data_IF_608098155865
#
_entry.id   IF_608098155865
#
_cell.length_a   1.000
_cell.length_b   1.000
_cell.length_c   1.000
_cell.angle_alpha   90.00
_cell.angle_beta   90.00
_cell.angle_gamma   90.00
#
_symmetry.space_group_name_H-M   'P 1'
#
loop_
_entity.id
_entity.type
_entity.pdbx_description
1 polymer ?
#
# COMPACT_ATOMS: atom_id res chain seq x y z
N UNK A 1 9.69 3.35 -2.10
CA UNK A 1 8.66 2.25 -1.10
C UNK A 1 9.49 1.11 -0.98
N UNK A 2 10.39 -0.09 -2.07
CA UNK A 2 10.35 -1.39 -1.59
C UNK A 2 12.25 -0.56 -0.59
N UNK A 3 12.81 0.42 -0.99
CA UNK A 3 14.38 0.72 -0.42
C UNK A 3 13.98 0.65 1.19
N UNK A 4 12.66 1.84 1.32
CA UNK A 4 12.91 2.18 3.19
C UNK A 4 11.62 1.19 3.38
N UNK A 5 10.20 0.94 2.92
CA UNK A 5 9.70 0.11 3.69
C UNK A 5 10.37 -1.35 3.90
N UNK A 6 10.72 -2.13 2.70
CA UNK A 6 11.40 -3.42 2.82
C UNK A 6 12.93 -3.64 3.97
N UNK A 7 13.32 -2.57 3.64
CA UNK A 7 14.73 -1.83 3.70
C UNK A 7 14.74 -2.12 5.33
N UNK A 8 13.78 -1.42 5.52
CA UNK A 8 13.63 -1.24 7.34
C UNK A 8 12.80 -2.67 7.75
N UNK A 9 12.34 -3.78 7.37
CA UNK A 9 12.39 -4.91 7.55
C UNK A 9 13.40 -5.90 7.57
N UNK A 10 14.26 -5.98 6.42
CA UNK A 10 15.46 -6.87 6.52
C UNK A 10 16.72 -6.00 6.82
N UNK A 11 16.77 -4.63 7.03
CA UNK A 11 18.06 -4.09 8.46
C UNK A 11 17.75 -4.17 9.50
N UNK A 12 16.64 -3.59 9.97
CA UNK A 12 16.37 -3.24 11.57
C UNK A 12 15.11 -3.89 12.23
N UNK A 13 13.99 -4.46 11.29
CA UNK A 13 13.07 -5.32 12.23
C UNK A 13 13.29 -6.32 13.18
N UNK A 14 14.34 -7.01 13.32
CA UNK A 14 15.17 -7.87 13.99
C UNK A 14 16.52 -7.84 14.86
N UNK A 15 16.82 -6.32 14.44
CA UNK A 15 17.85 -6.14 15.05
C UNK A 15 18.34 -6.34 16.41
N UNK A 16 19.16 -6.59 17.18
CA UNK A 16 18.97 -7.40 18.20
C UNK A 16 18.92 -6.19 19.74
N UNK A 17 18.12 -6.58 20.46
CA UNK A 17 17.11 -5.93 21.37
C UNK A 17 17.12 -4.35 20.85
N UNK A 18 17.48 -3.60 19.75
CA UNK A 18 16.82 -2.38 19.53
C UNK A 18 16.07 -2.55 18.15
N UNK A 19 15.48 -3.70 17.57
CA UNK A 19 15.22 -3.59 16.61
C UNK A 19 13.61 -3.24 16.28
N UNK A 20 13.20 -2.96 15.67
CA UNK A 20 11.96 -1.92 15.39
C UNK A 20 10.58 -2.95 15.33
N UNK A 21 10.64 -3.92 15.19
CA UNK A 21 9.49 -5.16 14.78
C UNK A 21 8.69 -4.81 13.78
N UNK A 22 7.11 -5.08 14.08
CA UNK A 22 6.49 -5.10 12.81
C UNK A 22 5.43 -3.56 13.13
N UNK A 23 5.72 -2.80 14.29
CA UNK A 23 5.43 -1.61 14.00
C UNK A 23 5.80 -0.52 13.25
N UNK A 24 7.29 -0.64 13.59
CA UNK A 24 8.42 0.38 12.92
C UNK A 24 8.43 0.00 11.43
N UNK A 25 8.50 -1.39 10.86
CA UNK A 25 8.03 -1.66 9.75
C UNK A 25 6.82 -1.45 9.36
N UNK A 26 5.84 -0.98 9.75
CA UNK A 26 4.74 -0.11 9.09
C UNK A 26 4.72 1.04 8.74
N UNK A 27 5.38 1.99 9.82
CA UNK A 27 5.56 3.05 10.00
C UNK A 27 6.91 3.67 8.86
N UNK A 28 7.62 2.82 8.78
CA UNK A 28 7.92 2.86 7.59
C UNK A 28 7.94 3.09 6.01
N UNK A 29 6.94 1.89 5.86
CA UNK A 29 6.21 1.67 4.81
C UNK A 29 5.34 3.18 4.09
N UNK A 30 4.39 3.68 5.76
CA UNK A 30 4.13 4.87 5.68
C UNK A 30 4.63 5.99 4.97
N UNK A 31 5.67 6.81 6.16
CA UNK A 31 6.13 7.58 6.46
C UNK A 31 7.14 7.63 4.74
N UNK A 32 7.89 6.17 4.43
CA UNK A 32 8.08 6.43 3.16
C UNK A 32 7.54 7.12 1.66
N UNK A 33 5.80 6.80 1.48
CA UNK A 33 5.16 6.93 0.70
C UNK A 33 4.41 8.49 0.88
N UNK A 34 4.54 8.82 2.41
CA UNK A 34 4.25 10.21 3.05
C UNK A 34 4.79 11.22 2.53
N UNK A 35 6.32 10.98 2.48
CA UNK A 35 7.58 11.92 1.89
C UNK A 35 7.76 12.01 0.61
N UNK A 36 7.57 10.67 0.03
CA UNK A 36 7.62 10.81 -1.71
C UNK A 36 6.81 11.63 -1.81
N UNK A 37 5.36 11.38 -1.43
CA UNK A 37 4.42 11.93 -2.28
C UNK A 37 4.20 13.61 -1.92
N UNK A 38 5.04 13.97 -1.11
CA UNK A 38 5.42 15.29 -0.60
C UNK A 38 6.73 15.83 -2.11
N UNK A 39 6.81 14.89 -2.01
CA UNK A 39 8.79 15.07 -2.52
C UNK A 39 8.23 15.53 -4.09
N UNK A 40 7.82 14.17 -5.04
CA UNK A 40 7.49 14.01 -6.27
C UNK A 40 5.97 13.76 -6.40
N UNK A 41 4.75 14.28 -5.97
CA UNK A 41 3.19 13.94 -5.99
C UNK A 41 3.43 14.48 -7.07
N UNK A 42 3.60 16.39 -7.11
CA UNK A 42 3.48 17.28 -8.22
C UNK A 42 4.27 17.03 -9.22
N UNK A 43 5.16 16.32 -9.50
CA UNK A 43 5.70 15.60 -10.84
C UNK A 43 5.39 14.02 -11.32
N UNK A 44 4.74 13.43 -10.79
CA UNK A 44 4.67 12.33 -11.48
C UNK A 44 3.15 11.71 -10.55
N UNK A 45 2.29 12.04 -9.59
CA UNK A 45 1.75 11.57 -8.90
C UNK A 45 1.99 10.80 -7.84
N UNK A 46 2.91 10.65 -7.52
CA UNK A 46 3.55 9.61 -6.76
C UNK A 46 2.59 8.55 -6.70
N UNK A 47 2.69 7.77 -7.49
CA UNK A 47 1.28 6.47 -7.37
C UNK A 47 2.16 5.19 -6.57
N UNK A 48 3.54 5.34 -6.59
CA UNK A 48 4.59 3.88 -6.46
C UNK A 48 3.76 2.67 -6.33
N UNK A 49 3.22 2.29 -6.97
CA UNK A 49 1.95 1.05 -6.84
C UNK A 49 1.66 1.01 -8.42
N UNK A 50 1.73 -0.22 -9.09
CA UNK A 50 0.75 -0.80 -10.35
C UNK A 50 -0.82 -0.65 -9.94
N UNK A 51 -1.28 -1.49 -8.59
CA UNK A 51 -2.98 -1.49 -8.59
C UNK A 51 -3.50 0.21 -8.09
N UNK A 52 -2.65 0.86 -7.61
CA UNK A 52 -3.22 2.28 -7.38
C UNK A 52 -3.48 2.64 -8.72
N UNK A 53 -2.02 2.82 -9.66
CA UNK A 53 -2.50 3.38 -11.09
C UNK A 53 -3.57 2.85 -11.66
N UNK A 54 -3.69 1.36 -11.89
CA UNK A 54 -5.21 0.77 -12.48
C UNK A 54 -5.93 1.34 -12.10
N UNK A 55 -5.82 1.43 -10.55
CA UNK A 55 -7.41 1.91 -9.45
C UNK A 55 -7.79 3.44 -10.38
N UNK A 56 -6.50 4.29 -10.32
CA UNK A 56 -6.74 5.47 -10.67
C UNK A 56 -7.16 5.51 -12.04
N UNK A 57 -6.72 5.16 -12.85
CA UNK A 57 -7.54 4.55 -14.56
C UNK A 57 -9.16 4.44 -14.79
N UNK A 58 -9.27 3.23 -13.71
CA UNK A 58 -10.93 2.54 -13.84
C UNK A 58 -11.43 3.74 -13.04
N UNK A 59 -10.77 4.96 -12.39
CA UNK A 59 -11.75 6.05 -11.67
C UNK A 59 -11.38 7.17 -12.60
N UNK A 60 -11.18 7.01 -13.51
CA UNK A 60 -10.89 8.39 -14.94
C UNK A 60 -9.71 9.27 -14.18
N UNK A 61 -8.92 9.13 -13.70
CA UNK A 61 -7.92 10.47 -12.69
C UNK A 61 -6.81 9.79 -13.36
N UNK A 62 -6.44 8.98 -14.43
CA UNK A 62 -4.81 8.92 -14.88
C UNK A 62 -5.35 8.25 -16.40
N UNK A 63 -4.74 9.00 -17.13
CA UNK A 63 -4.80 8.03 -18.44
C UNK A 63 -4.67 7.01 -18.93
N UNK A 64 -5.41 5.57 -19.65
CA UNK A 64 -4.85 4.14 -19.71
C UNK A 64 -3.42 4.10 -20.66
N UNK A 65 -2.99 5.30 -21.36
CA UNK A 65 -2.01 5.46 -22.08
C UNK A 65 -0.97 5.28 -21.57
N UNK A 66 -0.34 6.18 -20.50
CA UNK A 66 0.19 6.01 -19.45
C UNK A 66 0.66 4.77 -18.22
N UNK A 67 -0.37 4.06 -18.35
CA UNK A 67 -0.45 2.57 -17.48
C UNK A 67 0.76 1.96 -17.75
N UNK A 68 0.73 1.41 -18.53
CA UNK A 68 2.09 0.90 -18.82
C UNK A 68 3.16 1.10 -18.63
N UNK A 69 3.92 2.46 -18.70
CA UNK A 69 4.85 2.99 -19.17
C UNK A 69 5.09 3.46 -17.14
N UNK A 70 4.03 3.49 -16.58
CA UNK A 70 4.06 3.33 -15.19
C UNK A 70 4.14 1.96 -14.31
N UNK A 71 3.72 0.88 -14.72
CA UNK A 71 3.54 -0.29 -14.27
C UNK A 71 5.31 -0.81 -14.43
N UNK A 72 6.05 -0.52 -15.55
CA UNK A 72 7.46 -1.11 -15.74
C UNK A 72 8.56 -0.08 -15.29
N UNK A 73 8.44 1.31 -14.93
CA UNK A 73 9.24 1.85 -14.31
C UNK A 73 8.94 1.48 -12.94
N UNK A 74 7.93 1.47 -12.09
CA UNK A 74 7.91 1.26 -10.76
C UNK A 74 8.69 -0.16 -10.49
N UNK A 75 8.38 -1.28 -11.47
CA UNK A 75 8.96 -2.97 -11.37
C UNK A 75 10.44 -2.90 -11.38
N UNK A 76 10.51 -1.82 -12.62
CA UNK A 76 12.31 -1.82 -12.41
C UNK A 76 12.99 -0.69 -11.19
N UNK A 77 12.44 0.01 -10.70
CA UNK A 77 12.35 0.94 -9.62
C UNK A 77 12.29 0.10 -8.28
N UNK A 78 11.57 -0.98 -8.16
CA UNK A 78 11.08 -1.79 -7.07
C UNK A 78 13.10 -3.11 -7.59
N UNK A 79 12.85 -3.29 -8.32
CA UNK A 79 13.93 -4.31 -8.55
C UNK A 79 15.54 -3.85 -8.39
N UNK A 80 15.78 -2.30 -8.55
CA UNK A 80 17.06 -1.74 -8.44
C UNK A 80 16.87 -1.87 -7.28
N UNK A 81 15.84 -1.20 -6.30
CA UNK A 81 15.98 -0.72 -4.86
C UNK A 81 15.87 -2.26 -4.07
N UNK A 82 15.34 -3.62 -4.41
CA UNK A 82 15.62 -4.93 -4.25
C UNK A 82 17.34 -4.95 -4.18
N UNK A 83 17.57 -4.67 -5.20
CA UNK A 83 19.02 -5.02 -5.53
C UNK A 83 20.22 -4.69 -4.31
N UNK A 84 20.13 -2.84 -4.49
CA UNK A 84 20.63 -2.81 -3.73
C UNK A 84 20.53 -3.01 -2.35
N UNK A 85 19.43 -2.78 -1.63
CA UNK A 85 19.24 -4.07 -0.57
C UNK A 85 20.01 -5.12 -0.41
N UNK A 86 19.74 -5.59 -0.84
CA UNK A 86 20.81 -7.07 -1.46
C UNK A 86 22.27 -6.90 -1.09
N UNK A 87 22.83 -5.95 -1.89
CA UNK A 87 23.98 -5.74 -1.76
C UNK A 87 23.86 -5.21 -0.45
N UNK A 88 23.37 -4.76 0.26
CA UNK A 88 23.86 -3.91 1.48
C UNK A 88 23.60 -5.19 2.42
N UNK A 89 22.83 -5.69 2.68
CA UNK A 89 22.58 -6.96 3.32
C UNK A 89 23.87 -8.55 3.33
N UNK A 90 23.93 -8.39 1.97
CA UNK A 90 25.08 -8.92 1.66
C UNK A 90 26.49 -9.32 2.24
N UNK A 91 26.66 -7.14 2.99
CA UNK A 91 27.97 -7.29 3.97
C UNK A 91 27.49 -7.53 5.28
N UNK A 92 26.66 -8.23 5.65
CA UNK A 92 26.17 -9.04 6.88
C UNK A 92 26.61 -10.76 6.71
N UNK A 93 27.73 -10.55 7.79
CA UNK A 93 28.08 -12.63 7.79
C UNK A 93 26.58 -13.23 7.71
N UNK A 94 26.62 -14.47 7.25
CA UNK A 94 25.35 -15.30 7.47
C UNK A 94 23.89 -14.77 7.02
N UNK A 95 24.30 -13.88 5.70
CA UNK A 95 23.26 -13.30 5.77
C UNK A 95 22.22 -14.18 4.29
N UNK A 96 21.24 -14.69 4.27
CA UNK A 96 20.74 -15.40 3.74
C UNK A 96 19.36 -15.01 3.03
N UNK A 97 19.41 -14.72 1.72
CA UNK A 97 18.15 -13.98 1.20
C UNK A 97 16.93 -14.80 1.22
N UNK A 98 17.14 -16.13 0.67
CA UNK A 98 16.37 -17.14 0.50
C UNK A 98 15.06 -17.15 2.34
N UNK A 99 15.58 -16.86 3.11
CA UNK A 99 15.17 -16.95 4.23
C UNK A 99 13.85 -15.66 4.39
N UNK A 100 13.73 -15.03 3.54
CA UNK A 100 12.47 -14.12 3.07
C UNK A 100 12.35 -12.54 2.61
N UNK A 101 14.14 -11.96 2.80
CA UNK A 101 14.23 -11.08 2.31
C UNK A 101 12.97 -9.92 1.80
N UNK A 102 11.92 -9.88 2.98
CA UNK A 102 10.83 -9.15 2.74
C UNK A 102 10.15 -9.42 1.77
N UNK A 103 10.15 -10.43 0.98
CA UNK A 103 8.95 -10.98 0.47
C UNK A 103 7.71 -11.33 1.25
N UNK A 104 6.62 -11.15 0.02
CA UNK A 104 5.13 -11.65 0.45
C UNK A 104 4.92 -13.24 0.32
N UNK A 105 4.10 -13.69 1.15
CA UNK A 105 3.82 -15.06 1.06
C UNK A 105 2.67 -15.81 1.64
N UNK A 106 1.95 -16.80 1.26
CA UNK A 106 0.90 -17.13 2.06
C UNK A 106 1.31 -18.89 2.17
N UNK A 107 0.23 -19.22 3.39
CA UNK A 107 0.03 -20.73 3.77
C UNK A 107 1.34 -21.11 4.57
N UNK A 108 2.53 -21.61 3.90
CA UNK A 108 3.72 -21.97 4.85
C UNK A 108 4.52 -21.20 5.11
N UNK A 109 4.74 -19.50 4.04
CA UNK A 109 5.18 -18.65 3.61
C UNK A 109 4.62 -17.14 4.09
N UNK A 110 3.16 -17.22 5.25
CA UNK A 110 2.92 -16.33 5.67
C UNK A 110 3.35 -16.56 6.71
N UNK A 111 3.63 -15.23 7.17
CA UNK A 111 4.20 -14.70 8.90
C UNK A 111 3.45 -15.66 9.61
N UNK A 112 2.15 -15.47 9.89
CA UNK A 112 1.38 -16.41 10.55
C UNK A 112 0.68 -17.58 10.27
N UNK A 113 1.07 -17.98 9.12
CA UNK A 113 0.78 -19.31 8.49
C UNK A 113 -1.04 -19.02 8.00
N UNK A 114 -1.06 -17.67 7.48
CA UNK A 114 -2.78 -17.99 6.86
C UNK A 114 -2.67 -18.63 5.67
N UNK A 115 -3.83 -19.20 5.44
CA UNK A 115 -4.29 -19.87 4.31
C UNK A 115 -4.48 -18.55 3.05
N UNK A 116 -4.60 -19.43 1.50
CA UNK A 116 -4.54 -18.92 0.52
C UNK A 116 -5.92 -18.10 0.68
N UNK A 117 -6.38 -18.43 0.88
CA UNK A 117 -7.77 -18.04 0.74
C UNK A 117 -8.00 -16.42 1.47
N UNK A 118 -7.68 -16.63 3.05
CA UNK A 118 -7.54 -15.86 3.92
C UNK A 118 -6.01 -14.41 3.53
N UNK A 119 -5.52 -15.20 2.26
CA UNK A 119 -4.37 -13.79 2.27
C UNK A 119 -5.44 -13.12 0.52
N UNK A 120 -5.84 -14.09 0.16
CA UNK A 120 -6.21 -12.95 -1.16
C UNK A 120 -6.93 -12.37 -0.74
N UNK A 121 -8.40 -12.65 0.19
CA UNK A 121 -9.14 -11.98 0.71
C UNK A 121 -8.66 -10.62 1.15
N UNK A 122 -7.65 -10.84 2.47
CA UNK A 122 -6.83 -9.51 3.18
C UNK A 122 -5.81 -8.81 2.00
N UNK A 123 -5.39 -8.99 1.10
CA UNK A 123 -4.98 -8.22 -0.20
C UNK A 123 -5.75 -7.58 -1.12
N UNK A 124 -7.10 -7.84 -1.48
CA UNK A 124 -8.29 -7.62 -2.01
C UNK A 124 -8.51 -6.11 -1.36
N UNK A 125 -9.54 -6.24 -0.27
CA UNK A 125 -10.08 -5.49 0.67
C UNK A 125 -9.16 -4.68 0.87
N UNK A 126 -8.27 -4.96 1.65
CA UNK A 126 -6.51 -3.36 1.64
C UNK A 126 -6.42 -3.10 0.58
N UNK A 127 -6.46 -3.28 -0.71
CA UNK A 127 -5.88 -2.90 -1.84
C UNK A 127 -7.03 -1.74 -2.14
N UNK A 128 -8.50 -1.87 -1.77
CA UNK A 128 -9.47 -1.68 -2.37
C UNK A 128 -9.72 -0.43 -1.14
N UNK A 129 -9.26 -0.46 -0.33
CA UNK A 129 -9.74 0.68 1.50
C UNK A 129 -8.06 1.81 0.65
N UNK A 130 -7.06 0.99 0.69
CA UNK A 130 -6.32 2.02 0.32
C UNK A 130 -6.69 3.07 -0.74
N UNK A 131 -6.86 2.45 -1.92
CA UNK A 131 -7.69 3.23 -2.89
C UNK A 131 -9.01 3.92 -2.57
N UNK A 132 -9.23 3.59 -1.94
CA UNK A 132 -10.45 4.74 -1.38
C UNK A 132 -10.13 5.97 -0.51
N UNK A 133 -9.29 5.59 -0.06
CA UNK A 133 -8.86 6.70 1.45
C UNK A 133 -7.59 7.66 0.23
N UNK A 134 -6.99 7.29 -1.42
CA UNK A 134 -6.27 7.74 -2.05
C UNK A 134 -7.58 8.68 -2.38
N UNK A 135 -8.22 8.31 -3.43
CA UNK A 135 -9.19 8.87 -4.00
C UNK A 135 -10.08 10.22 -3.34
N UNK A 136 -10.30 9.18 -1.97
CA UNK A 136 -11.28 10.59 -0.85
C UNK A 136 -10.18 11.78 -0.40
N UNK A 137 -8.74 11.23 -0.37
CA UNK A 137 -8.14 12.74 0.34
C UNK A 137 -7.36 13.34 -0.58
N UNK A 138 -7.85 12.61 -2.06
CA UNK A 138 -7.37 13.88 -3.34
C UNK A 138 -8.86 14.13 -3.83
N UNK A 139 -9.84 14.25 -3.75
CA UNK A 139 -10.77 14.87 -3.76
C UNK A 139 -10.98 16.34 -3.51
N UNK A 140 -11.75 17.55 -4.98
CA UNK A 140 -11.37 18.27 -4.69
C UNK A 140 -12.00 19.04 -3.34
N UNK A 141 -13.25 18.63 -2.65
CA UNK A 141 -13.31 18.91 -1.29
C UNK A 141 -13.10 18.15 0.04
N UNK A 142 -11.95 17.32 -0.44
CA UNK A 142 -10.84 17.41 1.31
C UNK A 142 -9.80 18.51 1.47
N UNK A 143 -9.55 18.72 2.39
CA UNK A 143 -8.44 19.75 2.69
C UNK A 143 -7.57 19.55 1.96
N UNK A 144 -7.10 20.91 1.34
CA UNK A 144 -5.93 20.65 0.19
C UNK A 144 -4.56 20.78 1.05
N UNK A 145 -3.78 19.79 0.60
CA UNK A 145 -2.08 19.64 0.66
C UNK A 145 -1.97 18.81 1.70
N UNK A 146 -3.01 18.06 2.07
CA UNK A 146 -3.37 16.98 3.63
C UNK A 146 -2.99 15.45 2.61
N UNK A 147 -3.06 15.31 1.55
CA UNK A 147 -3.76 14.32 1.11
C UNK A 147 -2.32 13.25 1.30
N UNK A 148 -1.36 13.53 1.31
CA UNK A 148 -0.10 12.86 1.45
C UNK A 148 0.40 12.53 2.86
N UNK A 149 -0.39 13.19 3.79
CA UNK A 149 -0.67 12.55 5.33
C UNK A 149 -1.51 11.36 5.61
N UNK A 150 -2.83 11.90 5.00
CA UNK A 150 -3.85 10.55 4.62
C UNK A 150 -3.21 9.54 4.54
N UNK A 151 -2.60 9.35 3.20
CA UNK A 151 -2.24 7.99 2.01
C UNK A 151 -1.09 7.50 3.01
N UNK A 152 -0.41 8.11 3.85
CA UNK A 152 1.06 7.66 4.34
C UNK A 152 0.38 6.93 5.47
N UNK A 153 -0.21 7.43 6.44
CA UNK A 153 -1.14 7.24 7.51
C UNK A 153 -1.89 5.62 7.26
N UNK A 154 -2.89 5.70 6.05
CA UNK A 154 -3.39 4.92 5.78
C UNK A 154 -2.44 3.37 5.35
N UNK A 155 -1.39 3.70 4.72
CA UNK A 155 -0.62 2.82 4.04
C UNK A 155 -0.07 1.88 5.66
N UNK A 156 0.60 2.82 6.45
CA UNK A 156 1.05 3.00 8.27
C UNK A 156 -0.27 1.31 8.79
N UNK A 157 -1.24 1.85 8.71
CA UNK A 157 -2.36 1.12 9.37
C UNK A 157 -2.71 -0.50 8.54
N UNK A 158 -2.83 -0.01 7.47
CA UNK A 158 -2.02 -1.34 6.11
C UNK A 158 -1.66 -2.45 6.91
N UNK A 159 -0.43 -2.27 6.91
CA UNK A 159 0.86 -2.70 7.33
C UNK A 159 0.75 -3.23 8.87
N UNK A 160 0.04 -2.73 9.74
CA UNK A 160 -0.09 -2.86 11.43
C UNK A 160 -1.30 -4.25 11.42
N UNK A 161 -2.20 -3.79 10.44
CA UNK A 161 -3.28 -5.30 10.31
C UNK A 161 -2.40 -6.34 9.41
N UNK A 162 -1.89 -6.27 8.50
CA UNK A 162 -1.36 -7.46 7.39
C UNK A 162 -0.06 -7.93 7.36
N UNK A 163 0.90 -7.36 7.86
CA UNK A 163 2.18 -7.95 7.93
C UNK A 163 1.68 -9.29 8.87
N UNK A 164 1.26 -9.83 9.65
CA UNK A 164 1.21 -11.45 9.93
C UNK A 164 0.78 -12.07 8.75
N UNK A 165 -0.24 -11.86 7.84
CA UNK A 165 -1.14 -12.09 7.40
C UNK A 165 -0.39 -12.31 6.03
N UNK A 166 0.53 -11.44 5.21
CA UNK A 166 0.80 -11.87 4.00
C UNK A 166 2.23 -10.95 3.83
N UNK A 167 2.75 -10.61 5.22
CA UNK A 167 3.99 -9.54 5.00
C UNK A 167 3.75 -8.14 4.26
N UNK A 168 2.52 -7.85 4.14
CA UNK A 168 1.71 -6.99 3.42
C UNK A 168 2.14 -6.56 2.07
N UNK A 169 1.17 -6.85 1.19
CA UNK A 169 1.35 -6.52 -0.63
C UNK A 169 1.06 -4.96 -0.90
N UNK A 170 -0.38 -5.25 -0.93
CA UNK A 170 -1.07 -4.70 -1.55
C UNK A 170 -0.65 -3.29 -2.84
N UNK A 171 0.59 -4.14 -3.64
CA UNK A 171 1.25 -3.12 -4.43
C UNK A 171 2.18 -4.32 -5.09
N UNK A 172 1.73 -4.67 -6.16
CA UNK A 172 2.35 -5.93 -7.04
C UNK A 172 4.06 -5.28 -7.21
N UNK A 173 4.50 -4.09 -7.49
CA UNK A 173 6.10 -3.72 -7.61
C UNK A 173 6.60 -4.06 -6.59
N UNK A 174 5.94 -3.93 -4.86
CA UNK A 174 6.57 -4.17 -3.87
C UNK A 174 7.26 -5.72 -3.54
N UNK A 175 6.16 -6.68 -4.09
CA UNK A 175 6.04 -8.00 -4.25
C UNK A 175 7.16 -8.35 -5.19
N UNK A 176 7.07 -7.85 -6.31
CA UNK A 176 8.28 -8.57 -7.17
C UNK A 176 9.48 -8.27 -6.82
N UNK A 177 9.95 -6.90 -6.35
CA UNK A 177 11.19 -6.59 -6.15
C UNK A 177 11.91 -7.44 -4.97
N UNK A 178 11.66 -7.97 -3.76
CA UNK A 178 11.81 -9.28 -3.06
C UNK A 178 12.15 -10.20 -3.45
N UNK A 179 10.94 -10.58 -4.46
CA UNK A 179 10.81 -11.69 -4.96
C UNK A 179 11.60 -12.50 -5.89
N UNK A 180 12.12 -11.54 -7.14
CA UNK A 180 13.15 -11.98 -7.50
C UNK A 180 14.82 -12.54 -6.48
N UNK A 181 14.92 -11.74 -5.41
CA UNK A 181 16.12 -11.74 -4.67
C UNK A 181 15.92 -13.46 -3.89
N UNK A 182 15.09 -13.49 -3.59
CA UNK A 182 14.70 -14.97 -2.76
C UNK A 182 14.38 -15.95 -3.73
N UNK A 183 13.65 -15.49 -5.57
CA UNK A 183 13.74 -16.86 -5.94
C UNK A 183 12.51 -17.94 -5.25
N UNK A 184 12.44 -19.41 -5.85
CA UNK A 184 11.82 -20.50 -5.56
C UNK A 184 10.00 -20.20 -5.42
N UNK A 185 10.04 -20.14 -4.08
CA UNK A 185 8.94 -20.09 -3.54
C UNK A 185 8.31 -18.71 -3.98
N UNK A 186 9.26 -17.53 -3.84
CA UNK A 186 8.59 -16.51 -3.19
C UNK A 186 8.01 -16.22 -5.12
N UNK A 187 8.67 -16.36 -5.98
CA UNK A 187 8.09 -16.19 -7.65
C UNK A 187 7.40 -16.99 -7.88
N UNK A 188 6.94 -18.14 -7.40
CA UNK A 188 5.55 -19.14 -7.39
C UNK A 188 4.41 -18.57 -6.80
N UNK A 189 4.83 -17.68 -5.61
CA UNK A 189 3.62 -17.18 -4.84
C UNK A 189 3.23 -15.93 -5.23
N UNK A 190 4.31 -15.10 -6.38
CA UNK A 190 4.10 -13.92 -6.88
C UNK A 190 2.59 -13.05 -7.26
N UNK A 191 1.75 -14.52 -7.97
CA UNK A 191 0.96 -13.75 -9.24
C UNK A 191 -0.56 -13.64 -8.05
N UNK A 192 -0.72 -14.11 -6.89
CA UNK A 192 -1.20 -13.31 -5.94
C UNK A 192 -1.05 -11.94 -5.50
N UNK A 193 -0.15 -11.83 -5.32
CA UNK A 193 0.58 -10.08 -5.36
C UNK A 193 0.10 -9.44 -6.14
N UNK A 194 -0.02 -9.98 -7.45
CA UNK A 194 -0.51 -9.28 -8.55
C UNK A 194 -1.83 -9.13 -8.62
N UNK A 195 -2.65 -10.25 -8.69
CA UNK A 195 -3.94 -10.65 -9.12
C UNK A 195 -4.87 -9.67 -8.37
N UNK A 196 -4.80 -10.29 -6.79
CA UNK A 196 -5.78 -9.57 -5.49
C UNK A 196 -5.48 -8.15 -5.52
N UNK A 197 -4.16 -7.57 -5.69
CA UNK A 197 -4.29 -6.18 -5.31
C UNK A 197 -5.04 -5.22 -6.57
N UNK A 198 -4.49 -5.80 -8.30
CA UNK A 198 -5.19 -5.68 -9.27
C UNK A 198 -6.97 -5.45 -9.00
N UNK A 199 -7.24 -6.39 -8.49
CA UNK A 199 -9.12 -6.39 -8.05
C UNK A 199 -9.44 -5.47 -7.52
N UNK A 200 -8.71 -5.61 -6.00
CA UNK A 200 -9.17 -4.74 -5.39
C UNK A 200 -8.94 -3.13 -5.72
N UNK A 201 -7.74 -2.67 -6.28
CA UNK A 201 -7.69 -1.67 -6.85
C UNK A 201 -8.31 -1.40 -8.32
N UNK A 202 -8.63 -2.30 -8.63
CA UNK A 202 -9.62 -1.94 -10.33
C UNK A 202 -11.21 -2.55 -10.31
N UNK A 203 -11.78 -2.66 -9.07
CA UNK A 203 -13.27 -2.71 -9.12
C UNK A 203 -13.92 -2.08 -9.02
N UNK A 204 -15.02 -1.96 -9.44
CA UNK A 204 -16.32 -1.10 -9.99
C UNK A 204 -16.58 -0.29 -8.81
N UNK A 205 -16.53 -0.71 -7.57
CA UNK A 205 -17.00 -0.44 -6.02
C UNK A 205 -16.46 1.04 -6.27
N UNK A 206 -15.13 1.31 -6.69
CA UNK A 206 -14.92 2.96 -6.54
C UNK A 206 -14.95 4.11 -6.89
N UNK A 207 -16.27 3.68 -8.40
CA UNK A 207 -16.94 4.37 -8.89
C UNK A 207 -18.55 4.98 -8.50
N UNK A 208 -19.00 3.54 -7.70
CA UNK A 208 -20.03 4.14 -7.22
C UNK A 208 -19.61 4.66 -5.35
N UNK A 209 -18.94 3.99 -4.82
CA UNK A 209 -18.46 4.16 -3.72
C UNK A 209 -18.42 5.76 -3.33
N UNK A 210 -17.28 6.32 -4.46
CA UNK A 210 -16.75 7.83 -4.27
C UNK A 210 -18.11 8.83 -4.45
N UNK A 211 -19.25 8.32 -4.96
CA UNK A 211 -20.45 9.10 -5.34
C UNK A 211 -21.46 8.54 -4.37
N UNK A 212 -21.72 7.11 -3.78
CA UNK A 212 -22.73 7.16 -2.64
C UNK A 212 -22.35 7.43 -1.63
N UNK A 213 -20.82 7.05 -1.17
CA UNK A 213 -20.08 7.78 -0.06
C UNK A 213 -20.45 9.16 0.34
N UNK A 214 -19.84 9.94 -1.01
CA UNK A 214 -20.00 11.13 -1.42
C UNK A 214 -21.82 12.27 -0.99
N UNK A 215 -22.62 10.80 -1.00
CA UNK A 215 -24.17 11.75 -1.16
C UNK A 215 -24.68 10.84 0.63
N UNK A 216 -24.03 9.67 0.77
CA UNK A 216 -24.61 9.81 2.77
C UNK A 216 -23.84 9.91 3.41
N UNK A 217 -22.50 10.80 3.36
CA UNK A 217 -21.96 11.73 4.26
C UNK A 217 -22.58 13.31 4.02
N UNK A 218 -23.29 13.63 2.87
CA UNK A 218 -23.56 14.62 2.90
C UNK A 218 -24.98 15.22 3.56
N UNK A 219 -25.44 14.03 3.20
CA UNK A 219 -26.81 13.71 4.16
C UNK A 219 -26.58 13.72 5.35
N UNK A 220 -25.59 12.65 6.06
CA UNK A 220 -25.50 12.46 7.68
C UNK A 220 -24.99 14.11 8.33
N UNK A 221 -24.56 14.58 7.64
CA UNK A 221 -23.57 16.02 7.72
C UNK A 221 -25.04 17.22 7.80
N UNK A 222 -25.81 17.25 7.11
CA UNK A 222 -27.22 17.67 6.59
C UNK A 222 -27.92 17.78 8.08
N UNK A 223 -28.02 16.79 8.06
CA UNK A 223 -29.13 16.60 9.14
C UNK A 223 -27.98 16.73 10.83
N UNK A 224 -27.13 16.18 11.32
CA UNK A 224 -26.11 16.94 12.29
C UNK A 224 -26.66 18.51 12.07
N UNK A 225 -26.20 19.10 11.08
CA UNK A 225 -26.48 20.79 11.07
C UNK A 225 -27.87 20.87 11.19
N UNK A 226 -29.01 20.61 10.95
CA UNK A 226 -29.92 21.04 11.17
C UNK A 226 -30.58 20.74 12.42
N UNK A 227 -30.02 19.41 13.29
CA UNK A 227 -30.27 18.95 14.45
C UNK A 227 -29.27 20.41 15.24
N UNK A 228 -28.05 20.37 15.37
CA UNK A 228 -27.54 21.79 15.87
C UNK A 228 -27.51 23.03 16.08
N UNK A 229 -28.75 23.78 14.77
CA UNK A 229 -29.39 25.36 14.45
C UNK A 229 -30.92 24.80 15.39
N UNK A 230 -31.27 23.59 15.75
CA UNK A 230 -32.56 23.50 16.69
C UNK A 230 -32.18 23.51 17.83
N UNK A 231 -31.15 23.29 17.98
CA UNK A 231 -30.53 23.27 20.12
C UNK A 231 -30.54 24.82 20.05
N UNK A 232 -29.95 25.23 19.39
CA UNK A 232 -29.33 27.01 19.77
C UNK A 232 -30.66 28.08 19.53
N UNK A 233 -32.05 27.69 19.17
CA UNK A 233 -32.99 28.21 19.12
C UNK A 233 -34.18 28.43 20.22
N UNK A 234 -33.61 27.50 21.27
CA UNK A 234 -34.58 27.08 21.95
C UNK A 234 -34.04 27.57 23.85
N UNK A 235 -32.78 28.33 23.72
CA UNK A 235 -32.99 29.32 25.04
C UNK A 235 -32.86 30.95 25.43
#
# INVERSE_FOLDING_TARGET
MVFGGCGSAVLAAAFPALGIGFLGVALAFGLTLLTAAFAIGHISGCHLNPAVSAGLVTAKRFPASELLPYVVARVLGACAAAGTLYVIASGREGFDSSAGFASNGYGAHSPGGYSLGACVLTEIVLTALFLLMILGSTDRRAPQGLAPIAIGFSLTLIHLVSIPVTNTSVNPARSTGPALFVGGWALRQLWLFWVAPLIGGGGRTCRGTSRALGSMLAHSFAEQCVVNSTTQNSD
#
